data_IF_965515476571
#
_entry.id   IF_965515476571
#
_cell.length_a   1.000
_cell.length_b   1.000
_cell.length_c   1.000
_cell.angle_alpha   90.00
_cell.angle_beta   90.00
_cell.angle_gamma   90.00
#
_symmetry.space_group_name_H-M   'P 1'
#
loop_
_entity.id
_entity.type
_entity.pdbx_description
1 polymer ?
#
# COMPACT_ATOMS: atom_id res chain seq x y z
N UNK A 1 -3.32 -14.96 -12.39
CA UNK A 1 -3.25 -13.54 -11.61
C UNK A 1 -2.58 -12.59 -12.87
N UNK A 2 -3.66 -11.84 -13.16
CA UNK A 2 -3.15 -11.10 -14.41
C UNK A 2 -2.38 -9.69 -14.54
N UNK A 3 -2.45 -8.88 -13.66
CA UNK A 3 -1.47 -8.23 -13.06
C UNK A 3 -1.76 -7.75 -11.57
N UNK A 4 -0.53 -7.07 -11.20
CA UNK A 4 -0.88 -6.16 -9.73
C UNK A 4 0.22 -4.65 -10.07
N UNK A 5 -0.73 -3.72 -9.72
CA UNK A 5 -0.63 -2.06 -9.47
C UNK A 5 1.02 -2.11 -8.54
N UNK A 6 1.91 -1.53 -9.40
CA UNK A 6 3.02 -1.77 -7.66
C UNK A 6 2.93 0.08 -7.67
N UNK A 7 3.31 0.21 -5.86
CA UNK A 7 2.57 1.06 -5.47
C UNK A 7 4.09 1.13 -4.61
N UNK A 8 4.82 2.61 -4.70
CA UNK A 8 6.26 2.56 -3.90
C UNK A 8 5.84 3.42 -3.47
N UNK A 9 6.21 2.98 -2.01
CA UNK A 9 6.15 3.72 -0.71
C UNK A 9 7.95 4.54 -0.29
N UNK A 10 7.60 5.53 -0.62
CA UNK A 10 9.51 6.16 0.02
C UNK A 10 9.33 6.79 1.10
N UNK A 11 9.84 6.91 2.32
CA UNK A 11 10.34 8.00 3.09
C UNK A 11 11.78 8.51 3.09
N UNK A 12 11.44 10.05 2.72
CA UNK A 12 12.53 10.72 2.66
C UNK A 12 12.53 11.60 3.72
N UNK A 13 13.70 11.89 4.68
CA UNK A 13 13.29 12.21 6.18
C UNK A 13 12.30 12.00 6.80
N UNK A 14 10.81 13.09 7.08
CA UNK A 14 9.89 12.56 7.54
C UNK A 14 8.87 12.77 6.96
N UNK A 15 9.35 12.72 5.27
CA UNK A 15 7.86 12.68 4.38
C UNK A 15 7.76 11.08 3.73
N UNK A 16 6.74 10.41 4.02
CA UNK A 16 6.36 9.33 3.14
C UNK A 16 5.70 9.92 1.69
N UNK A 17 5.88 9.44 0.88
CA UNK A 17 5.29 9.22 -0.26
C UNK A 17 5.04 8.04 -1.51
N UNK A 18 3.89 7.67 -1.60
CA UNK A 18 3.40 7.11 -2.29
C UNK A 18 3.42 7.30 -4.40
N UNK A 19 4.02 6.42 -4.67
CA UNK A 19 4.38 6.86 -6.94
C UNK A 19 3.48 5.37 -7.32
N UNK A 20 2.24 4.98 -7.96
CA UNK A 20 1.43 6.45 -8.23
C UNK A 20 0.66 6.64 -7.13
N UNK A 21 0.30 7.70 -6.76
CA UNK A 21 -0.93 8.19 -6.47
C UNK A 21 -2.18 9.18 -7.45
N UNK A 22 -3.38 9.03 -7.50
CA UNK A 22 -3.70 7.66 -7.25
C UNK A 22 -2.75 6.35 -7.84
N UNK A 23 -3.43 5.06 -7.24
CA UNK A 23 -2.73 4.08 -8.46
C UNK A 23 -4.38 3.41 -8.31
N UNK A 24 -4.44 3.51 -10.09
CA UNK A 24 -5.28 3.16 -10.82
C UNK A 24 -5.33 1.74 -11.22
N UNK A 25 -6.55 0.93 -11.00
CA UNK A 25 -6.95 -0.53 -10.62
C UNK A 25 -8.01 -0.35 -11.60
N UNK A 26 -8.26 -2.52 -11.92
CA UNK A 26 -9.29 -2.38 -13.50
C UNK A 26 -9.55 -3.81 -12.81
N UNK A 27 -10.73 -3.86 -13.23
CA UNK A 27 -11.28 -5.56 -12.45
C UNK A 27 -12.23 -6.57 -13.66
N UNK A 28 -12.59 -6.05 -14.47
CA UNK A 28 -12.99 -6.80 -16.17
C UNK A 28 -12.46 -7.78 -16.55
N UNK A 29 -11.38 -7.71 -16.68
CA UNK A 29 -10.35 -8.23 -17.48
C UNK A 29 -9.56 -9.25 -16.87
N UNK A 30 -9.96 -8.97 -15.04
CA UNK A 30 -9.34 -9.72 -13.97
C UNK A 30 -8.96 -8.71 -12.90
N UNK A 31 -8.78 -9.03 -12.19
CA UNK A 31 -9.12 -7.90 -10.87
C UNK A 31 -7.69 -7.80 -10.66
N UNK A 32 -7.27 -6.21 -10.59
CA UNK A 32 -6.06 -5.71 -10.20
C UNK A 32 -5.66 -6.11 -8.88
N UNK A 33 -4.30 -6.44 -8.22
CA UNK A 33 -3.72 -6.73 -6.62
C UNK A 33 -3.41 -5.22 -6.73
N UNK A 34 -3.26 -4.87 -5.87
CA UNK A 34 -1.73 -3.53 -5.31
C UNK A 34 -0.57 -4.07 -4.75
N UNK A 35 0.63 -4.27 -5.28
CA UNK A 35 1.74 -4.88 -4.43
C UNK A 35 2.49 -3.10 -3.78
N UNK A 36 2.70 -3.10 -2.37
CA UNK A 36 3.05 -2.06 -2.23
C UNK A 36 4.80 -2.58 -1.80
N UNK A 37 5.88 -1.57 -2.58
CA UNK A 37 7.10 -1.85 -2.10
C UNK A 37 7.87 -1.14 -1.51
N UNK A 38 8.93 -1.29 -0.48
CA UNK A 38 9.52 -0.23 0.60
C UNK A 38 10.78 0.73 0.24
N UNK A 39 11.43 0.51 -1.29
CA UNK A 39 12.55 0.91 -1.79
C UNK A 39 13.29 2.26 -0.36
N UNK A 40 14.55 1.66 0.18
CA UNK A 40 14.88 2.79 0.65
C UNK A 40 14.78 3.24 1.97
N UNK A 41 13.56 2.60 2.92
CA UNK A 41 13.02 2.31 3.97
C UNK A 41 14.34 2.60 5.39
N UNK A 42 14.17 3.39 6.01
CA UNK A 42 15.09 3.65 7.15
C UNK A 42 15.08 2.57 8.19
N UNK A 43 16.39 1.82 8.63
CA UNK A 43 16.22 0.65 9.12
C UNK A 43 15.75 1.10 11.02
N UNK A 44 15.11 2.38 11.11
CA UNK A 44 13.93 2.34 12.45
C UNK A 44 12.98 2.35 11.49
N UNK A 45 12.29 2.00 11.16
CA UNK A 45 10.69 1.53 10.95
C UNK A 45 11.14 -0.06 10.85
N UNK A 46 9.93 -0.34 11.88
CA UNK A 46 10.06 -1.69 11.80
C UNK A 46 8.87 -2.45 11.08
N UNK A 47 7.52 -1.67 10.80
CA UNK A 47 6.47 -2.58 10.71
C UNK A 47 5.67 -1.18 9.93
N UNK A 48 4.88 -1.98 8.48
CA UNK A 48 3.87 -1.05 7.82
C UNK A 48 2.33 -1.63 7.85
N UNK A 49 1.61 -0.64 7.97
CA UNK A 49 0.11 -0.86 8.21
C UNK A 49 -0.46 -0.01 6.73
N UNK A 50 -1.31 -1.10 5.89
CA UNK A 50 -2.20 -0.48 5.03
C UNK A 50 -3.77 -0.19 5.59
N UNK A 51 -4.15 0.76 5.51
CA UNK A 51 -5.21 0.78 6.02
C UNK A 51 -6.61 1.96 5.10
N UNK A 52 -7.64 0.79 4.78
CA UNK A 52 -8.01 1.51 4.13
C UNK A 52 -9.14 2.17 4.79
N UNK A 53 -9.79 3.55 4.84
CA UNK A 53 -10.64 4.12 5.56
C UNK A 53 -12.27 3.92 5.28
N UNK A 54 -12.20 3.78 4.09
CA UNK A 54 -13.91 3.71 3.83
C UNK A 54 -14.48 1.96 4.31
N UNK A 55 -15.33 1.82 4.71
CA UNK A 55 -16.15 0.71 4.96
C UNK A 55 -16.42 -0.31 3.63
N UNK A 56 -16.54 0.34 2.63
CA UNK A 56 -16.84 -0.55 1.35
C UNK A 56 -15.05 -1.13 0.65
N UNK A 57 -14.01 -1.51 1.49
CA UNK A 57 -12.42 -1.37 1.06
C UNK A 57 -12.73 -1.87 -0.62
N UNK A 58 -11.89 -1.27 -1.29
CA UNK A 58 -12.01 -2.02 -2.31
C UNK A 58 -11.26 -3.24 -2.39
N UNK A 59 -10.01 -2.78 -2.05
CA UNK A 59 -9.58 -4.47 -1.44
C UNK A 59 -9.13 -4.69 0.24
N UNK A 60 -8.85 -6.26 0.70
CA UNK A 60 -8.33 -6.45 1.55
C UNK A 60 -7.71 -5.78 1.98
N UNK A 61 -7.66 -5.25 3.38
CA UNK A 61 -6.28 -4.39 4.31
C UNK A 61 -4.89 -5.56 4.12
N UNK A 62 -3.60 -4.57 4.08
CA UNK A 62 -2.46 -5.67 4.10
C UNK A 62 -1.84 -4.87 5.39
N UNK A 63 -0.90 -6.20 5.94
CA UNK A 63 0.21 -5.87 6.69
C UNK A 63 1.23 -6.71 7.19
N UNK A 64 2.44 -5.76 7.27
CA UNK A 64 3.24 -6.25 6.91
C UNK A 64 4.50 -5.90 7.61
N UNK A 65 5.57 -6.75 8.85
CA UNK A 65 6.40 -6.67 9.50
C UNK A 65 7.77 -7.23 9.27
N UNK A 66 9.01 -6.46 9.36
CA UNK A 66 10.05 -7.48 9.05
C UNK A 66 10.92 -6.75 10.26
N UNK A 67 11.39 -7.64 11.26
CA UNK A 67 12.30 -7.58 12.25
C UNK A 67 13.54 -6.44 11.48
N UNK A 68 13.61 -5.73 12.16
CA UNK A 68 15.31 -4.30 12.11
C UNK A 68 16.00 -5.10 11.81
N UNK A 69 16.57 -6.43 12.28
CA UNK A 69 17.76 -7.21 12.26
C UNK A 69 18.84 -7.84 10.92
N UNK A 70 17.77 -7.26 10.06
CA UNK A 70 17.72 -7.72 8.82
C UNK A 70 17.96 -6.81 7.63
N UNK A 71 19.11 -6.79 6.65
CA UNK A 71 18.95 -5.41 5.54
C UNK A 71 17.55 -5.14 4.70
N UNK A 72 17.92 -4.43 3.84
CA UNK A 72 16.53 -3.74 2.83
C UNK A 72 15.34 -4.59 3.52
N UNK A 73 13.95 -4.35 4.79
CA UNK A 73 14.01 -5.01 5.45
C UNK A 73 12.62 -5.33 4.95
N UNK A 74 11.71 -4.63 5.17
CA UNK A 74 9.93 -4.34 5.16
C UNK A 74 9.79 -5.73 3.97
N UNK A 75 8.96 -6.43 3.81
CA UNK A 75 8.17 -7.67 2.30
C UNK A 75 7.56 -6.64 1.42
N UNK A 76 7.60 -6.88 0.83
CA UNK A 76 6.58 -6.55 -0.02
C UNK A 76 5.05 -6.69 0.19
N UNK A 77 3.94 -5.62 0.46
CA UNK A 77 2.31 -6.51 0.68
C UNK A 77 1.94 -6.57 -0.51
N UNK A 78 0.99 -7.43 -0.94
CA UNK A 78 0.20 -7.70 -1.85
C UNK A 78 -0.95 -7.90 -1.29
N UNK A 79 -2.20 -6.81 -2.12
CA UNK A 79 -3.48 -6.89 -1.39
C UNK A 79 -4.47 -7.67 -2.56
N UNK A 80 -5.19 -8.59 -2.05
CA UNK A 80 -6.25 -9.01 -2.85
C UNK A 80 -7.44 -8.64 -2.76
N UNK A 81 -8.40 -9.40 -3.83
CA UNK A 81 -10.06 -9.52 -3.18
C UNK A 81 -11.12 -7.96 -3.58
N UNK A 82 -10.27 -7.23 -4.64
CA UNK A 82 -10.68 -6.55 -5.40
C UNK A 82 -12.68 -6.56 -5.48
N UNK A 83 -13.16 -5.56 -4.78
CA UNK A 83 -14.34 -5.58 -4.92
C UNK A 83 -15.43 -5.29 -6.38
N UNK A 84 -15.01 -5.10 -7.40
CA UNK A 84 -15.48 -4.76 -8.50
C UNK A 84 -16.43 -3.61 -8.81
N UNK A 85 -16.12 -2.61 -8.01
CA UNK A 85 -17.24 -1.72 -7.61
C UNK A 85 -16.28 -0.56 -8.18
N UNK A 86 -16.92 0.39 -9.25
CA UNK A 86 -15.93 1.85 -9.47
C UNK A 86 -15.86 2.80 -8.64
N UNK A 87 -15.25 3.34 -7.81
CA UNK A 87 -15.26 4.67 -7.10
C UNK A 87 -13.56 5.03 -7.12
N UNK A 88 -13.48 5.83 -6.00
CA UNK A 88 -12.12 6.47 -5.49
C UNK A 88 -12.01 5.90 -3.84
N UNK A 89 -10.98 5.22 -3.39
CA UNK A 89 -11.04 4.72 -2.25
C UNK A 89 -9.27 4.66 -1.44
N UNK A 90 -10.33 5.85 -0.71
CA UNK A 90 -8.88 6.70 0.47
C UNK A 90 -8.05 5.15 1.57
N UNK A 91 -6.85 5.33 1.20
CA UNK A 91 -6.35 4.50 2.39
C UNK A 91 -4.88 5.10 3.32
N UNK A 92 -4.47 4.44 4.13
CA UNK A 92 -3.35 5.47 5.14
C UNK A 92 -2.32 4.31 4.98
N UNK A 93 -1.21 4.58 4.90
CA UNK A 93 0.50 3.71 4.63
C UNK A 93 0.94 4.73 5.98
N UNK A 94 1.36 4.01 6.95
CA UNK A 94 1.15 3.89 8.22
C UNK A 94 3.03 2.88 8.79
N UNK A 95 3.73 4.19 8.80
CA UNK A 95 5.17 3.44 9.25
C UNK A 95 5.66 3.36 10.93
N UNK A 96 5.85 2.35 11.62
CA UNK A 96 5.94 2.28 12.48
C UNK A 96 7.55 1.67 12.87
N UNK A 97 8.05 2.19 14.38
CA UNK A 97 9.42 1.48 15.01
C UNK A 97 9.21 0.46 15.45
N UNK A 98 10.14 -0.12 15.91
CA UNK A 98 10.21 -1.07 16.97
C UNK A 98 9.24 -1.12 18.43
N UNK A 99 9.32 0.08 18.85
CA UNK A 99 8.03 0.05 19.71
C UNK A 99 6.42 0.47 19.52
N UNK A 100 6.73 0.18 18.18
CA UNK A 100 4.93 0.41 17.59
C UNK A 100 4.67 2.33 17.82
N UNK A 101 5.09 2.91 18.12
CA UNK A 101 5.31 4.80 17.77
C UNK A 101 5.12 4.85 16.22
N UNK A 102 4.31 5.99 15.61
CA UNK A 102 4.29 6.04 14.21
C UNK A 102 5.22 6.85 13.99
N UNK A 103 5.72 6.57 13.05
CA UNK A 103 7.24 6.98 12.37
C UNK A 103 6.70 8.18 11.35
N UNK A 104 6.11 7.35 10.49
CA UNK A 104 5.34 8.71 9.12
C UNK A 104 3.78 8.10 8.93
N UNK A 105 3.24 9.19 7.97
CA UNK A 105 1.89 8.64 8.08
C UNK A 105 1.80 9.22 6.11
N UNK A 106 0.59 8.66 5.49
CA UNK A 106 0.50 9.15 3.89
C UNK A 106 -0.79 8.30 3.74
N UNK A 107 -1.50 9.68 3.46
CA UNK A 107 -3.44 9.04 2.52
C UNK A 107 -3.19 9.42 0.83
N UNK A 108 -2.92 8.24 0.49
CA UNK A 108 -3.15 8.32 -1.04
C UNK A 108 -4.86 7.62 -1.25
N UNK A 109 -4.84 7.62 -2.61
CA UNK A 109 -5.79 6.65 -2.71
C UNK A 109 -6.04 5.92 -3.86
N UNK A 110 -6.83 4.90 -3.92
CA UNK A 110 -6.87 3.76 -5.45
C UNK A 110 -8.41 4.62 -5.86
N UNK A 111 -7.96 4.77 -7.23
CA UNK A 111 -9.04 4.50 -8.36
C UNK A 111 -9.45 3.17 -9.06
N UNK A 112 -10.84 2.98 -8.34
CA UNK A 112 -11.00 1.08 -8.98
C UNK A 112 -11.68 1.44 -10.15
N UNK A 113 -11.61 1.28 -11.73
CA UNK A 113 -12.39 1.49 -12.53
C UNK A 113 -12.81 0.10 -13.78
N UNK A 114 -13.70 -0.35 -14.16
CA UNK A 114 -14.31 -1.34 -14.67
C UNK A 114 -13.13 -1.84 -16.05
N UNK A 115 -12.90 -1.12 -16.93
CA UNK A 115 -12.30 -1.58 -17.92
C UNK A 115 -10.70 -0.86 -18.05
N UNK A 116 -9.72 -1.78 -18.33
CA UNK A 116 -8.39 -0.51 -18.28
C UNK A 116 -8.35 0.02 -19.99
N UNK A 117 -7.65 0.92 -20.07
CA UNK A 117 -7.66 1.66 -21.35
C UNK A 117 -7.41 0.66 -22.95
#
# INVERSE_FOLDING_TARGET
MKGYREVKVTLTGKRITCDPDPAVLYYKAGPDCVRFTFPGIPKNVDSVVIRWKDGQRPLFAGMGSAPSSVGSHLPDLITQGNCQVDGRYPYAVELYDAHGQLVAEVDPEVENQGDPP
#
